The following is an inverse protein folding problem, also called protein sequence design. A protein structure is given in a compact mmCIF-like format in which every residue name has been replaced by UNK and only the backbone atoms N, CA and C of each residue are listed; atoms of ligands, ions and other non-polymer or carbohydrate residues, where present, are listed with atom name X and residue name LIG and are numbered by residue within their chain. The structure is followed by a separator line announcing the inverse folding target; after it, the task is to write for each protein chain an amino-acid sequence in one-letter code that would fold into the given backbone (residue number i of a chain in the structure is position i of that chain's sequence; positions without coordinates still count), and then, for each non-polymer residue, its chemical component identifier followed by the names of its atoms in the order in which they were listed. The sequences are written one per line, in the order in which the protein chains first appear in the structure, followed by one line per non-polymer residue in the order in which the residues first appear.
data_IF_705259906787
#
_entry.id   IF_705259906787
#
_cell.length_a   1.000
_cell.length_b   1.000
_cell.length_c   1.000
_cell.angle_alpha   90.00
_cell.angle_beta   90.00
_cell.angle_gamma   90.00
#
_symmetry.space_group_name_H-M   'P 1'
#
loop_
_entity.id
_entity.type
_entity.pdbx_description
1 polymer ?
#
# COMPACT_ATOMS: atom_id res chain seq x y z
N UNK A 1 1.53 9.61 -9.42
CA UNK A 1 2.23 7.97 -9.95
C UNK A 1 3.07 8.39 -11.86
N UNK A 2 3.86 8.24 -11.65
CA UNK A 2 4.43 7.45 -12.89
C UNK A 2 4.57 6.30 -13.81
N UNK A 3 4.67 5.63 -13.50
CA UNK A 3 4.71 4.28 -13.92
C UNK A 3 3.86 3.30 -12.69
N UNK A 4 3.44 2.24 -13.29
CA UNK A 4 2.60 0.91 -12.76
C UNK A 4 3.42 -0.34 -13.92
N UNK A 5 4.40 -1.07 -12.82
CA UNK A 5 5.05 -1.96 -13.16
C UNK A 5 4.44 -3.59 -12.36
N UNK A 6 4.48 -4.73 -12.67
CA UNK A 6 4.42 -6.03 -12.01
C UNK A 6 5.87 -6.31 -11.80
N UNK A 7 6.10 -6.90 -10.40
CA UNK A 7 6.96 -7.88 -9.99
C UNK A 7 7.04 -8.89 -10.79
N UNK A 8 8.07 -9.24 -11.39
CA UNK A 8 7.65 -10.87 -12.65
C UNK A 8 7.83 -11.53 -11.18
N UNK A 9 7.35 -12.53 -11.89
CA UNK A 9 7.20 -14.24 -10.89
C UNK A 9 8.53 -15.01 -10.41
N UNK A 10 9.56 -14.69 -11.49
CA UNK A 10 10.35 -14.99 -11.36
C UNK A 10 12.08 -14.13 -10.57
N UNK A 11 10.95 -13.54 -10.23
CA UNK A 11 12.28 -11.77 -9.51
C UNK A 11 12.76 -12.73 -8.05
N UNK A 12 13.35 -11.62 -7.59
CA UNK A 12 14.40 -12.44 -6.33
C UNK A 12 13.93 -10.94 -5.04
N UNK A 13 12.35 -11.02 -5.05
CA UNK A 13 11.51 -10.22 -4.49
C UNK A 13 10.76 -11.30 -3.33
N UNK A 14 10.54 -12.28 -3.08
CA UNK A 14 9.92 -13.00 -2.41
C UNK A 14 8.44 -13.08 -2.20
N UNK A 15 7.73 -12.86 -1.62
CA UNK A 15 6.46 -12.70 -1.34
C UNK A 15 5.86 -11.67 -2.29
N UNK A 16 6.73 -10.59 -2.52
CA UNK A 16 6.35 -9.73 -3.44
C UNK A 16 6.81 -9.82 -4.87
N UNK A 17 6.76 -10.93 -5.13
CA UNK A 17 7.08 -11.37 -6.55
C UNK A 17 5.18 -11.66 -7.16
N UNK A 18 4.85 -10.91 -8.26
CA UNK A 18 3.76 -11.27 -9.04
C UNK A 18 2.63 -9.44 -8.14
N UNK A 19 3.26 -8.91 -7.66
CA UNK A 19 2.85 -8.06 -7.25
C UNK A 19 2.39 -6.77 -8.03
N UNK A 20 2.00 -5.44 -7.87
CA UNK A 20 1.91 -4.58 -8.62
C UNK A 20 2.25 -3.23 -7.86
N UNK A 21 3.19 -2.72 -8.61
CA UNK A 21 4.29 -1.21 -7.85
C UNK A 21 3.68 -0.38 -8.75
N UNK A 22 3.96 0.71 -8.11
CA UNK A 22 3.54 2.62 -8.43
C UNK A 22 4.69 3.45 -7.66
N UNK A 23 5.31 3.76 -8.72
CA UNK A 23 6.86 4.67 -8.57
C UNK A 23 5.85 6.07 -9.34
N UNK A 24 6.36 7.07 -8.25
CA UNK A 24 6.12 8.06 -8.06
C UNK A 24 6.95 9.14 -7.81
N UNK A 25 6.60 9.74 -9.25
CA UNK A 25 7.78 11.13 -9.36
C UNK A 25 7.58 12.41 -8.39
N UNK A 26 6.58 12.54 -8.49
CA UNK A 26 6.55 13.57 -7.49
C UNK A 26 6.63 13.82 -6.29
N UNK A 27 6.97 12.16 -5.33
CA UNK A 27 7.64 12.72 -3.87
C UNK A 27 8.73 11.46 -4.15
N UNK A 28 9.46 10.94 -5.26
CA UNK A 28 10.60 10.02 -5.19
C UNK A 28 10.34 8.64 -4.12
N UNK A 29 8.96 8.53 -4.32
CA UNK A 29 8.52 7.07 -3.82
C UNK A 29 8.09 5.87 -4.58
N UNK A 30 8.15 4.71 -4.20
CA UNK A 30 7.07 3.70 -4.35
C UNK A 30 6.56 2.96 -3.75
N UNK A 31 5.82 2.40 -4.24
CA UNK A 31 4.20 1.73 -3.89
C UNK A 31 4.07 0.66 -3.71
N UNK A 32 3.49 -0.55 -2.94
CA UNK A 32 2.97 -1.66 -3.41
C UNK A 32 1.35 -1.10 -3.70
N UNK A 33 0.54 -2.53 -4.56
CA UNK A 33 -0.73 -1.51 -5.46
C UNK A 33 -1.12 -3.02 -4.61
N UNK A 34 -1.92 -3.22 -3.36
CA UNK A 34 -2.68 -4.07 -2.73
C UNK A 34 -4.27 -3.87 -3.91
N UNK A 35 -4.50 -4.85 -3.77
CA UNK A 35 -5.97 -4.55 -5.17
C UNK A 35 -6.81 -6.25 -4.95
N UNK A 36 -8.05 -6.14 -5.37
CA UNK A 36 -9.25 -7.34 -5.73
C UNK A 36 -9.66 -6.59 -6.70
N UNK A 37 -10.12 -7.99 -7.21
CA UNK A 37 -11.12 -8.11 -8.14
C UNK A 37 -12.46 -7.96 -7.80
N UNK A 38 -13.53 -7.25 -8.66
CA UNK A 38 -14.98 -7.77 -8.34
C UNK A 38 -15.66 -7.30 -9.68
N UNK A 39 -16.55 -8.66 -10.09
CA UNK A 39 -16.83 -8.32 -11.29
C UNK A 39 -15.36 -8.45 -12.64
N UNK A 40 -15.54 -7.22 -13.57
CA UNK A 40 -15.02 -6.77 -14.26
C UNK A 40 -14.16 -5.50 -13.56
N UNK A 41 -14.21 -5.16 -12.59
CA UNK A 41 -13.54 -3.62 -12.21
C UNK A 41 -12.37 -4.51 -11.30
N UNK A 42 -11.57 -3.43 -10.97
CA UNK A 42 -10.06 -3.46 -9.37
C UNK A 42 -10.21 -2.35 -8.52
N UNK A 43 -10.60 -2.59 -7.50
CA UNK A 43 -10.52 -1.40 -6.42
C UNK A 43 -9.35 -1.81 -5.35
N UNK A 44 -9.28 -1.01 -4.65
CA UNK A 44 -7.41 -1.28 -4.09
C UNK A 44 -6.81 0.23 -3.57
N UNK A 45 -5.43 -0.02 -3.34
CA UNK A 45 -4.81 0.83 -2.50
C UNK A 45 -3.81 0.75 -2.97
N UNK A 46 -3.23 1.83 -2.09
CA UNK A 46 -1.53 2.51 -2.36
C UNK A 46 -0.63 1.82 -0.76
N UNK A 47 0.32 1.57 -0.54
CA UNK A 47 1.05 1.57 0.74
C UNK A 47 2.29 1.53 0.24
N UNK A 48 3.39 2.48 0.95
CA UNK A 48 4.56 2.72 0.84
C UNK A 48 5.23 1.58 0.83
N UNK A 49 6.35 1.45 0.04
CA UNK A 49 7.84 0.31 0.62
C UNK A 49 8.30 1.05 1.41
N UNK A 50 8.73 0.21 2.60
CA UNK A 50 10.14 0.88 3.56
C UNK A 50 11.50 1.15 3.22
N UNK A 51 11.18 1.85 2.57
CA UNK A 51 12.26 2.59 1.42
C UNK A 51 12.68 3.93 2.44
N UNK A 52 14.31 4.15 1.87
CA UNK A 52 14.46 5.58 2.32
C UNK A 52 13.91 6.42 0.90
N UNK A 53 14.00 7.24 1.63
CA UNK A 53 13.07 8.27 0.07
C UNK A 53 14.41 8.97 -0.61
N UNK A 54 13.97 8.61 -2.35
CA UNK A 54 14.58 8.67 -2.91
C UNK A 54 14.99 10.49 -3.21
N UNK A 55 16.69 10.94 -3.45
CA UNK A 55 16.78 11.83 -3.74
C UNK A 55 16.16 13.07 -4.98
N UNK A 56 15.77 11.75 -5.93
CA UNK A 56 14.78 12.45 -6.86
C UNK A 56 13.59 11.84 -6.99
N UNK A 57 12.68 12.48 -7.82
CA UNK A 57 11.27 11.57 -8.47
C UNK A 57 11.50 9.87 -9.10
N UNK A 58 11.12 9.11 -9.25
CA UNK A 58 11.45 8.52 -9.61
C UNK A 58 10.27 7.55 -10.54
N UNK A 59 10.60 7.99 -11.97
CA UNK A 59 9.99 8.27 -13.21
C UNK A 59 9.71 7.07 -13.88
N UNK A 60 10.17 5.88 -13.85
CA UNK A 60 10.68 4.38 -14.71
C UNK A 60 11.22 3.62 -13.86
N UNK A 61 11.11 2.39 -13.95
CA UNK A 61 11.85 1.36 -13.74
C UNK A 61 11.43 -0.07 -14.57
N UNK A 62 12.58 -0.60 -14.27
CA UNK A 62 12.66 -2.47 -15.00
C UNK A 62 13.19 -3.07 -14.38
N UNK A 63 12.72 -4.26 -14.09
CA UNK A 63 13.44 -5.51 -13.54
C UNK A 63 14.20 -5.76 -14.57
N UNK A 64 15.60 -5.99 -13.66
CA UNK A 64 16.73 -6.77 -14.43
C UNK A 64 16.97 -8.33 -14.43
N UNK A 65 16.60 -8.61 -15.93
CA UNK A 65 16.55 -10.44 -15.97
C UNK A 65 16.95 -11.15 -14.98
N UNK A 66 18.63 -10.94 -15.12
CA UNK A 66 19.56 -11.63 -14.86
C UNK A 66 19.77 -11.91 -13.38
N UNK A 67 19.62 -10.43 -12.34
CA UNK A 67 19.42 -10.51 -11.03
C UNK A 67 18.13 -10.16 -10.21
N UNK A 68 17.20 -9.98 -11.48
CA UNK A 68 15.53 -9.82 -11.10
C UNK A 68 15.61 -9.02 -9.59
N UNK A 69 16.61 -7.56 -9.84
CA UNK A 69 16.22 -6.53 -8.87
C UNK A 69 15.67 -5.26 -9.84
N UNK A 70 14.84 -4.39 -9.17
CA UNK A 70 14.47 -3.58 -10.12
C UNK A 70 15.40 -2.18 -10.17
N UNK A 71 15.57 -1.60 -11.16
CA UNK A 71 16.45 -0.60 -11.50
C UNK A 71 15.68 0.22 -11.72
N UNK A 72 15.48 2.02 -11.19
CA UNK A 72 14.95 2.62 -11.79
C UNK A 72 15.84 4.07 -11.43
N UNK A 73 15.16 4.82 -12.70
CA UNK A 73 15.20 6.32 -12.42
C UNK A 73 14.65 7.05 -12.62
N UNK A 74 14.99 8.57 -12.45
CA UNK A 74 14.62 9.31 -12.40
C UNK A 74 15.02 11.08 -12.15
N UNK A 75 14.35 12.52 -12.25
CA UNK A 75 15.29 13.83 -12.21
C UNK A 75 14.13 14.46 -11.20
N UNK A 76 14.50 15.47 -10.93
CA UNK A 76 13.93 16.45 -9.59
C UNK A 76 12.94 16.38 -9.33
N UNK A 77 12.11 16.09 -8.25
CA UNK A 77 10.56 15.93 -7.94
C UNK A 77 9.71 17.47 -7.95
N UNK A 78 8.81 17.97 -8.67
CA UNK A 78 8.34 19.32 -8.30
C UNK A 78 7.36 19.46 -6.99
N UNK A 79 6.75 18.38 -6.80
CA UNK A 79 5.81 18.41 -5.49
C UNK A 79 6.84 17.94 -4.04
N UNK A 80 7.94 17.47 -4.35
CA UNK A 80 8.66 17.02 -2.79
C UNK A 80 9.91 17.95 -2.65
N UNK A 81 10.66 17.74 -1.53
CA UNK A 81 11.74 18.08 -0.87
C UNK A 81 13.17 17.59 -2.04
N UNK A 82 12.70 16.87 -3.22
CA UNK A 82 13.99 16.13 -3.98
C UNK A 82 14.37 16.94 -5.13
N UNK A 83 15.79 17.45 -5.35
CA UNK A 83 16.15 18.42 -5.86
C UNK A 83 17.35 17.86 -6.86
N UNK A 84 17.97 16.71 -6.71
CA UNK A 84 18.97 16.08 -7.52
C UNK A 84 18.13 16.31 -8.47
N UNK A 85 19.10 16.66 -9.65
CA UNK A 85 19.09 17.23 -11.76
C UNK A 85 18.46 15.20 -11.99
N UNK A 86 19.17 14.16 -11.48
CA UNK A 86 18.72 13.21 -12.13
C UNK A 86 19.38 11.99 -11.09
N UNK A 87 18.90 10.66 -10.91
CA UNK A 87 19.44 9.45 -10.70
C UNK A 87 19.13 8.11 -11.15
N UNK A 88 20.06 7.60 -10.86
CA UNK A 88 20.04 5.87 -11.77
C UNK A 88 20.35 5.18 -10.07
N UNK A 89 18.82 4.06 -9.71
CA UNK A 89 19.07 3.41 -8.38
C UNK A 89 18.97 1.67 -8.81
N UNK A 90 19.47 1.22 -7.96
CA UNK A 90 18.95 -0.41 -7.67
C UNK A 90 18.29 -0.44 -6.76
N UNK A 91 17.34 -0.93 -6.53
CA UNK A 91 16.21 -1.21 -5.39
C UNK A 91 16.02 -2.70 -5.41
N UNK A 92 16.31 -3.29 -4.11
CA UNK A 92 16.94 -5.30 -3.97
C UNK A 92 15.67 -5.15 -2.72
N UNK A 93 15.21 -6.35 -2.60
CA UNK A 93 14.23 -6.95 -1.32
C UNK A 93 15.93 -7.27 -0.84
N UNK A 94 15.56 -7.28 0.64
CA UNK A 94 16.59 -7.68 1.92
C UNK A 94 16.04 -9.16 2.11
N UNK A 95 16.67 -9.90 3.04
CA UNK A 95 16.65 -11.09 3.55
C UNK A 95 15.87 -10.73 4.27
N UNK A 96 15.06 -10.00 4.92
CA UNK A 96 13.71 -9.29 6.05
C UNK A 96 12.62 -9.33 5.53
N UNK A 97 11.51 -9.41 6.65
CA UNK A 97 10.24 -8.95 6.42
C UNK A 97 9.99 -7.89 6.17
N UNK A 98 9.19 -7.94 4.88
CA UNK A 98 8.96 -6.19 4.17
C UNK A 98 7.63 -5.94 5.17
N UNK A 99 6.27 -6.68 5.69
CA UNK A 99 5.30 -6.10 6.20
C UNK A 99 4.75 -5.67 5.59
N UNK A 100 4.29 -6.02 4.14
CA UNK A 100 3.76 -5.05 3.26
C UNK A 100 2.42 -5.99 3.03
N UNK A 101 1.05 -4.83 2.81
CA UNK A 101 -0.17 -5.62 2.33
C UNK A 101 0.15 -6.26 0.95
N UNK A 102 -0.32 -6.96 0.57
CA UNK A 102 -0.25 -7.91 -0.78
C UNK A 102 -1.45 -7.71 -1.40
N UNK A 103 -2.46 -7.88 -0.47
CA UNK A 103 -3.79 -7.98 -0.91
C UNK A 103 -4.86 -6.85 -0.18
N UNK A 104 -5.85 -6.28 -0.11
CA UNK A 104 -6.59 -5.53 -0.11
C UNK A 104 -8.19 -6.71 -0.55
N UNK A 105 -9.07 -6.95 0.26
CA UNK A 105 -10.72 -7.08 -0.22
C UNK A 105 -11.31 -6.14 0.35
N UNK A 106 -12.71 -5.96 0.24
CA UNK A 106 -13.59 -5.01 0.97
C UNK A 106 -14.86 -5.95 0.77
N UNK A 107 -15.60 -6.28 1.56
CA UNK A 107 -17.38 -6.94 1.69
C UNK A 107 -17.99 -6.47 2.49
N UNK A 108 -19.60 -6.62 2.98
CA UNK A 108 -20.18 -5.92 3.49
C UNK A 108 -19.86 -6.18 4.86
N UNK A 109 -19.12 -5.07 6.18
CA UNK A 109 -18.85 -4.64 7.14
C UNK A 109 -17.68 -5.64 7.70
N UNK A 110 -16.59 -6.13 6.56
CA UNK A 110 -15.13 -6.23 6.48
C UNK A 110 -14.30 -5.92 5.66
N UNK A 111 -13.35 -5.43 6.01
CA UNK A 111 -11.85 -5.46 5.03
C UNK A 111 -10.70 -6.56 5.50
N UNK A 112 -10.38 -7.10 4.82
CA UNK A 112 -9.48 -7.93 4.95
C UNK A 112 -7.97 -7.88 4.22
N UNK A 113 -6.79 -7.80 5.24
CA UNK A 113 -5.33 -7.50 4.18
C UNK A 113 -4.81 -8.63 4.51
N UNK A 114 -3.98 -9.10 3.30
CA UNK A 114 -3.62 -10.51 3.21
C UNK A 114 -1.97 -9.88 3.18
N UNK A 115 -0.75 -9.92 3.87
CA UNK A 115 0.48 -9.26 4.39
C UNK A 115 1.64 -10.69 3.49
N UNK A 116 2.56 -9.79 3.24
CA UNK A 116 3.45 -10.49 2.60
C UNK A 116 4.39 -11.26 3.80
N UNK A 117 4.19 -10.83 4.60
CA UNK A 117 5.30 -11.93 5.85
C UNK A 117 4.15 -12.41 7.34
N UNK A 118 4.78 -13.48 7.87
CA UNK A 118 3.67 -13.57 8.97
C UNK A 118 3.60 -12.71 10.24
N UNK A 119 2.92 -12.17 11.30
CA UNK A 119 2.22 -11.16 12.44
C UNK A 119 2.21 -12.37 13.51
N UNK A 120 2.87 -11.45 14.41
CA UNK A 120 2.49 -12.24 15.60
C UNK A 120 1.28 -11.90 16.00
N UNK A 121 0.17 -12.70 16.50
CA UNK A 121 -1.07 -13.13 16.43
C UNK A 121 -1.58 -11.62 18.00
N UNK A 122 -0.46 -12.16 18.92
CA UNK A 122 -0.81 -10.97 20.01
C UNK A 122 -0.82 -9.71 19.55
N UNK A 123 -0.35 -9.20 18.62
CA UNK A 123 -0.05 -7.44 17.87
C UNK A 123 -1.70 -7.36 17.29
N UNK A 124 -2.70 -8.19 16.68
CA UNK A 124 -3.70 -8.25 15.92
C UNK A 124 -5.04 -8.07 16.98
N UNK A 125 -5.37 -6.89 16.97
CA UNK A 125 -6.26 -6.38 17.97
C UNK A 125 -6.70 -5.17 17.97
N UNK A 126 -8.54 -4.99 17.65
CA UNK A 126 -8.92 -3.70 17.31
C UNK A 126 -8.13 -2.29 17.38
N UNK A 127 -7.71 -2.29 18.35
CA UNK A 127 -6.96 -1.09 18.72
C UNK A 127 -5.11 -0.94 18.25
N UNK A 128 -5.04 -2.16 17.45
CA UNK A 128 -3.92 -2.13 16.42
C UNK A 128 -3.94 -1.51 14.87
N UNK A 129 -5.25 -0.70 14.93
CA UNK A 129 -5.61 -0.63 13.52
C UNK A 129 -6.62 0.76 13.36
N UNK A 130 -6.51 1.43 12.85
CA UNK A 130 -7.60 2.84 12.71
C UNK A 130 -7.81 3.15 11.80
N UNK A 131 -8.93 3.19 11.04
CA UNK A 131 -9.56 3.69 9.67
C UNK A 131 -10.00 4.71 9.69
N UNK A 132 -9.72 5.76 8.88
CA UNK A 132 -10.55 7.20 8.32
C UNK A 132 -10.91 6.96 7.20
N UNK A 133 -12.11 7.96 6.91
CA UNK A 133 -12.53 7.94 5.65
C UNK A 133 -13.05 9.30 5.51
N UNK A 134 -13.32 9.88 4.35
CA UNK A 134 -13.50 11.39 3.85
C UNK A 134 -14.06 11.14 2.40
N UNK A 135 -14.46 12.36 2.06
CA UNK A 135 -15.17 12.46 0.61
C UNK A 135 -14.13 12.91 0.12
N UNK A 136 -14.35 13.36 -1.50
CA UNK A 136 -13.71 14.35 -2.29
C UNK A 136 -14.77 15.41 -3.34
N UNK A 137 -14.56 16.53 -3.09
CA UNK A 137 -15.39 17.30 -4.08
C UNK A 137 -14.14 17.78 -5.10
N UNK A 138 -14.71 17.68 -6.65
CA UNK A 138 -14.15 18.06 -7.81
C UNK A 138 -14.50 19.74 -8.01
N UNK A 139 -13.23 20.79 -7.73
CA UNK A 139 -13.37 21.90 -7.16
C UNK A 139 -12.58 22.56 -8.82
N UNK A 140 -12.52 23.68 -8.79
CA UNK A 140 -11.61 24.54 -9.37
C UNK A 140 -10.00 24.39 -9.24
N UNK A 141 -10.00 24.14 -8.03
CA UNK A 141 -8.67 23.85 -7.92
C UNK A 141 -7.56 23.00 -7.76
N UNK A 142 -6.67 22.73 -8.38
CA UNK A 142 -6.39 21.17 -8.20
C UNK A 142 -6.30 20.41 -7.16
N UNK A 143 -6.66 19.00 -7.03
CA UNK A 143 -6.74 18.11 -5.89
C UNK A 143 -7.95 18.49 -5.37
N UNK A 144 -7.85 17.81 -3.97
CA UNK A 144 -9.04 17.87 -3.01
C UNK A 144 -8.74 18.16 -1.79
N UNK A 145 -9.25 18.88 -1.02
CA UNK A 145 -9.44 18.28 0.50
C UNK A 145 -10.39 17.29 0.73
N UNK A 146 -9.53 16.77 2.19
CA UNK A 146 -11.00 15.61 2.52
C UNK A 146 -12.20 16.32 3.02
N UNK A 147 -13.14 16.20 3.13
CA UNK A 147 -14.17 16.65 3.60
C UNK A 147 -14.58 15.32 4.02
N UNK A 148 -15.58 15.86 5.07
CA UNK A 148 -16.27 14.92 5.70
C UNK A 148 -15.72 13.97 6.56
N UNK A 149 -14.30 13.92 7.15
CA UNK A 149 -13.82 12.92 7.58
C UNK A 149 -14.40 12.15 8.92
N UNK A 150 -14.28 10.88 8.63
CA UNK A 150 -14.79 10.10 9.56
C UNK A 150 -14.16 8.92 9.84
N UNK A 151 -14.17 8.15 10.89
CA UNK A 151 -13.62 7.34 12.01
C UNK A 151 -14.38 6.20 11.76
N UNK A 152 -14.18 4.96 11.56
CA UNK A 152 -14.88 3.81 11.08
C UNK A 152 -14.43 2.88 12.60
N UNK A 153 -15.57 2.20 13.16
CA UNK A 153 -15.22 1.89 14.75
C UNK A 153 -14.93 0.00 14.20
N UNK A 154 -13.62 -0.62 14.48
CA UNK A 154 -13.27 -1.63 14.29
C UNK A 154 -13.58 -2.71 15.69
N UNK A 155 -14.53 -3.11 15.22
CA UNK A 155 -15.16 -4.21 16.39
C UNK A 155 -14.56 -5.65 16.48
N UNK A 156 -13.92 -6.00 15.61
CA UNK A 156 -12.85 -7.13 15.74
C UNK A 156 -11.96 -7.09 14.97
N UNK A 157 -10.72 -8.22 15.50
CA UNK A 157 -9.29 -8.29 14.56
C UNK A 157 -9.21 -9.58 14.63
N UNK A 158 -9.22 -10.03 13.62
CA UNK A 158 -8.82 -11.90 13.22
C UNK A 158 -7.67 -12.14 12.37
N UNK A 159 -6.60 -13.17 12.84
CA UNK A 159 -5.59 -13.19 12.10
C UNK A 159 -5.52 -14.88 11.82
N UNK A 160 -5.86 -15.14 11.03
CA UNK A 160 -5.71 -16.53 9.65
C UNK A 160 -4.35 -16.71 9.17
N UNK A 161 -3.56 -17.19 9.15
CA UNK A 161 -2.04 -17.26 9.03
C UNK A 161 -1.29 -15.76 8.45
N UNK A 162 -1.47 -15.49 7.14
CA UNK A 162 -1.09 -13.93 6.90
C UNK A 162 -1.84 -13.04 6.56
N UNK A 163 -3.43 -13.67 6.59
CA UNK A 163 -5.08 -12.89 6.33
C UNK A 163 -5.45 -12.29 8.08
N UNK A 164 -5.37 -11.07 7.99
CA UNK A 164 -6.16 -10.14 8.83
C UNK A 164 -8.01 -9.84 8.06
N UNK A 165 -8.50 -10.19 8.97
CA UNK A 165 -9.62 -9.49 8.68
C UNK A 165 -10.41 -8.67 9.79
N UNK A 166 -10.32 -7.51 9.82
CA UNK A 166 -11.21 -6.16 10.58
C UNK A 166 -12.74 -6.14 10.28
N UNK A 167 -13.79 -6.49 11.45
CA UNK A 167 -14.96 -6.18 11.18
C UNK A 167 -15.39 -4.73 11.36
N UNK A 168 -15.71 -4.12 10.62
CA UNK A 168 -16.27 -2.69 10.65
C UNK A 168 -17.48 -2.94 10.21
N UNK A 169 -18.26 -2.75 11.34
CA UNK A 169 -19.71 -2.53 10.53
C UNK A 169 -20.27 -0.90 9.89
N UNK A 170 -19.73 0.21 10.18
CA UNK A 170 -20.21 1.21 9.51
C UNK A 170 -19.59 1.22 8.35
N UNK A 171 -19.08 0.25 7.53
CA UNK A 171 -18.29 0.00 6.10
C UNK A 171 -19.31 0.27 5.42
N UNK A 172 -18.59 1.68 4.18
CA UNK A 172 -19.60 2.28 3.03
C UNK A 172 -18.91 2.01 1.80
N UNK A 173 -19.25 2.48 0.75
CA UNK A 173 -18.46 2.56 -0.34
C UNK A 173 -17.51 4.44 -0.04
N UNK A 174 -16.41 4.56 -0.64
CA UNK A 174 -15.86 5.40 -0.13
C UNK A 174 -14.56 5.71 -1.41
N UNK A 175 -14.82 6.99 -1.35
CA UNK A 175 -13.19 7.23 -2.41
C UNK A 175 -12.18 7.80 -2.22
N UNK A 176 -12.13 7.78 -0.55
CA UNK A 176 -10.94 7.82 0.05
C UNK A 176 -10.71 7.56 1.88
N UNK A 177 -10.10 6.72 1.78
CA UNK A 177 -9.29 5.76 3.48
C UNK A 177 -8.62 5.82 3.41
N UNK A 178 -8.13 5.84 4.80
CA UNK A 178 -6.68 5.09 5.33
C UNK A 178 -7.22 4.20 6.07
N UNK A 179 -6.05 3.52 6.38
CA UNK A 179 -6.14 1.92 7.19
C UNK A 179 -4.51 2.13 7.59
N UNK A 180 -4.11 2.92 8.84
CA UNK A 180 -3.04 2.72 9.84
C UNK A 180 -3.26 1.58 10.43
N UNK A 181 -1.90 0.96 10.48
CA UNK A 181 -1.77 -0.38 11.17
C UNK A 181 -0.65 -0.03 12.14
N UNK A 182 -1.01 -1.12 12.84
CA UNK A 182 0.44 -0.89 14.27
C UNK A 182 0.93 -2.13 14.45
N UNK A 183 1.33 -2.79 14.07
CA UNK A 183 1.66 -4.34 14.24
C UNK A 183 3.39 -4.69 14.60
N UNK A 184 3.88 -6.66 15.02
CA UNK A 184 4.44 -6.86 15.83
C UNK A 184 4.60 -8.12 14.57
N UNK A 185 5.84 -8.39 13.49
CA UNK A 185 6.06 -9.71 12.95
C UNK A 185 6.53 -10.71 13.75
N UNK A 186 6.68 -12.27 13.30
CA UNK A 186 7.29 -13.16 13.98
C UNK A 186 8.15 -13.27 14.62
N UNK A 187 9.06 -12.72 13.98
CA UNK A 187 10.48 -12.17 14.31
C UNK A 187 10.64 -11.21 15.75
N UNK A 188 9.79 -10.84 15.73
CA UNK A 188 9.16 -9.10 17.25
C UNK A 188 9.45 -7.90 16.96
N UNK A 189 10.00 -7.63 15.65
CA UNK A 189 9.88 -6.64 14.84
C UNK A 189 8.72 -5.77 14.60
N UNK A 190 8.53 -4.77 15.79
CA UNK A 190 7.32 -4.44 15.28
C UNK A 190 7.66 -2.98 14.53
N UNK A 191 6.55 -2.89 13.33
CA UNK A 191 6.15 -2.03 12.49
C UNK A 191 5.11 -1.26 12.00
N UNK A 192 5.08 -0.30 11.23
CA UNK A 192 3.56 0.38 11.28
C UNK A 192 3.46 0.90 9.36
N UNK A 193 2.44 0.50 9.13
CA UNK A 193 1.95 1.01 7.42
C UNK A 193 0.51 1.62 6.97
N UNK A 194 0.72 2.24 6.47
CA UNK A 194 -0.76 3.68 6.31
C UNK A 194 -1.19 2.99 4.68
N UNK A 195 -1.92 2.39 4.61
CA UNK A 195 -2.52 1.94 3.42
C UNK A 195 -3.96 3.09 2.65
N UNK A 196 -3.40 3.76 1.60
CA UNK A 196 -4.68 4.61 0.58
C UNK A 196 -5.41 3.49 0.24
N UNK A 197 -7.28 3.60 0.05
CA UNK A 197 -7.73 2.90 -0.85
C UNK A 197 -9.16 3.46 -1.23
N UNK A 198 -9.52 3.38 -1.56
CA UNK A 198 -10.56 2.95 -2.12
C UNK A 198 -12.05 1.83 -2.21
N UNK A 199 -13.37 2.36 -1.77
CA UNK A 199 -14.34 1.10 -1.87
C UNK A 199 -14.96 1.68 -3.07
N UNK A 200 -15.60 0.86 -4.33
CA UNK A 200 -16.59 1.54 -5.19
C UNK A 200 -17.52 0.74 -4.91
N UNK A 201 -17.57 -0.98 -4.49
CA UNK A 201 -18.24 -2.13 -4.32
C UNK A 201 -17.87 -2.74 -3.06
N UNK A 202 -18.86 -3.15 -2.69
CA UNK A 202 -19.12 -3.66 -1.61
C UNK A 202 -20.23 -5.01 -1.58
N UNK A 203 -19.67 -6.15 -2.40
CA UNK A 203 -19.76 -7.29 -2.63
C UNK A 203 -20.80 -7.80 -0.88
N UNK A 204 -21.68 -9.05 -0.67
CA UNK A 204 -22.37 -9.24 0.41
C UNK A 204 -21.58 -10.31 1.06
#
# INVERSE_FOLDING_TARGET
PSELLWVPKDAKWGSLNGQLLNLSYGYGKIYVVPHEKIGDERQGGLCELPLNQFPTGIMRGRFHPSDGQLYGCGMFAWAGTQRKAGGFYRIRKLDKPANLPTQIEASKNTVTLTLSDEIDEKSVKPASFRIKAWDLKRTKNYGSKHFNEREWKITSATLNGKKITLTVPDLENTWGMAIDLKLTDKSGQAFQRLIHNSIFELPE
#
